data_IF_189657849482
#
_entry.id   IF_189657849482
#
_cell.length_a   1.000
_cell.length_b   1.000
_cell.length_c   1.000
_cell.angle_alpha   90.00
_cell.angle_beta   90.00
_cell.angle_gamma   90.00
#
_symmetry.space_group_name_H-M   'P 1'
#
loop_
_entity.id
_entity.type
_entity.pdbx_description
1 polymer ?
#
# COMPACT_ATOMS: atom_id res chain seq x y z
N UNK A 1 27.35 10.64 -12.89
CA UNK A 1 25.24 10.56 -12.45
C UNK A 1 24.90 9.52 -12.50
N UNK A 2 24.73 8.76 -11.71
CA UNK A 2 24.48 7.38 -11.72
C UNK A 2 22.75 7.40 -11.86
N UNK A 3 23.37 6.36 -13.76
CA UNK A 3 21.71 6.36 -14.61
C UNK A 3 20.57 5.20 -13.57
N UNK A 4 19.76 6.27 -13.28
CA UNK A 4 18.79 5.71 -12.74
C UNK A 4 17.71 4.72 -13.48
N UNK A 5 18.55 3.21 -14.09
CA UNK A 5 17.78 2.46 -15.01
C UNK A 5 16.17 3.02 -14.50
N UNK A 6 15.44 2.94 -15.37
CA UNK A 6 13.91 2.80 -15.57
C UNK A 6 13.71 1.25 -15.68
N UNK A 7 12.96 0.71 -15.03
CA UNK A 7 13.09 -1.13 -14.84
C UNK A 7 11.84 -0.96 -16.40
N UNK A 8 13.29 -2.01 -16.89
CA UNK A 8 12.89 -2.79 -18.68
C UNK A 8 11.94 -3.56 -18.27
N UNK A 9 11.04 -3.14 -19.37
CA UNK A 9 9.92 -4.17 -19.76
C UNK A 9 10.87 -6.11 -19.70
N UNK A 10 10.61 -6.74 -18.79
CA UNK A 10 10.95 -8.57 -18.63
C UNK A 10 11.36 -8.74 -17.12
N UNK A 11 11.83 -7.68 -16.16
CA UNK A 11 12.16 -8.16 -15.11
C UNK A 11 11.42 -8.07 -14.07
N UNK A 12 10.38 -9.38 -13.79
CA UNK A 12 9.80 -10.06 -12.48
C UNK A 12 10.44 -9.45 -10.81
N UNK A 13 10.12 -8.40 -10.69
CA UNK A 13 10.24 -8.08 -9.68
C UNK A 13 9.57 -9.09 -8.51
N UNK A 14 10.41 -9.40 -7.43
CA UNK A 14 10.26 -10.14 -5.99
C UNK A 14 9.00 -9.45 -5.85
N UNK A 15 8.89 -8.05 -5.40
CA UNK A 15 7.60 -7.43 -4.55
C UNK A 15 6.48 -7.42 -5.33
N UNK A 16 6.41 -7.29 -6.90
CA UNK A 16 5.46 -6.98 -8.08
C UNK A 16 4.88 -8.76 -8.04
N UNK A 17 5.58 -10.08 -7.87
CA UNK A 17 5.30 -11.25 -7.76
C UNK A 17 4.53 -11.48 -6.35
N UNK A 18 4.82 -10.81 -5.52
CA UNK A 18 4.68 -11.04 -3.77
C UNK A 18 2.84 -10.25 -3.82
N UNK A 19 2.76 -9.31 -4.52
CA UNK A 19 1.96 -8.57 -4.34
C UNK A 19 0.47 -9.49 -5.50
N UNK A 20 1.19 -9.66 -6.43
CA UNK A 20 0.09 -10.49 -7.45
C UNK A 20 -0.52 -11.61 -6.93
N UNK A 21 0.23 -12.59 -6.40
CA UNK A 21 0.30 -13.95 -5.74
C UNK A 21 -1.31 -13.48 -4.27
N UNK A 22 -0.72 -12.57 -3.77
CA UNK A 22 -1.85 -11.56 -2.28
C UNK A 22 -2.94 -11.33 -2.97
N UNK A 23 -2.53 -10.48 -4.17
CA UNK A 23 -3.88 -9.68 -4.36
C UNK A 23 -5.27 -11.13 -5.24
N UNK A 24 -4.62 -12.36 -5.81
CA UNK A 24 -5.32 -13.41 -6.21
C UNK A 24 -5.71 -14.13 -5.05
N UNK A 25 -5.11 -14.32 -4.18
CA UNK A 25 -5.64 -15.09 -3.02
C UNK A 25 -6.69 -14.66 -1.92
N UNK A 26 -6.39 -12.76 -2.26
CA UNK A 26 -7.50 -12.22 -1.48
C UNK A 26 -8.62 -11.83 -1.92
N UNK A 27 -8.97 -11.78 -3.34
CA UNK A 27 -9.74 -12.05 -4.23
C UNK A 27 -10.91 -13.40 -4.11
N UNK A 28 -9.96 -14.78 -3.94
CA UNK A 28 -10.04 -15.79 -4.02
C UNK A 28 -11.28 -15.69 -2.54
N UNK A 29 -10.56 -15.60 -1.16
CA UNK A 29 -11.26 -15.17 -0.33
C UNK A 29 -12.51 -14.31 -0.30
N UNK A 30 -12.34 -13.18 -1.24
CA UNK A 30 -13.66 -12.17 -0.88
C UNK A 30 -14.68 -12.52 -1.89
N UNK A 31 -14.45 -14.02 -2.45
CA UNK A 31 -15.67 -14.31 -3.54
C UNK A 31 -15.25 -14.09 -4.79
N UNK A 32 -14.28 -13.93 -5.01
CA UNK A 32 -13.72 -13.30 -6.64
C UNK A 32 -13.62 -12.15 -7.44
N UNK A 33 -13.58 -11.99 -8.66
CA UNK A 33 -12.94 -10.60 -8.78
C UNK A 33 -14.23 -9.41 -9.37
N UNK A 34 -15.00 -9.51 -8.83
CA UNK A 34 -16.12 -9.02 -9.02
C UNK A 34 -16.49 -8.22 -7.53
N UNK A 35 -16.79 -9.28 -6.43
CA UNK A 35 -17.05 -8.69 -5.46
C UNK A 35 -15.62 -8.01 -5.16
N UNK A 36 -14.34 -8.46 -5.42
CA UNK A 36 -13.11 -7.60 -4.70
C UNK A 36 -12.92 -6.36 -5.41
N UNK A 37 -13.15 -6.39 -6.60
CA UNK A 37 -13.19 -4.92 -7.34
C UNK A 37 -14.36 -4.29 -7.17
N UNK A 38 -15.12 -4.44 -6.42
CA UNK A 38 -16.27 -3.60 -5.82
C UNK A 38 -16.05 -2.97 -4.69
N UNK A 39 -15.74 -3.98 -3.83
CA UNK A 39 -14.77 -3.53 -2.34
C UNK A 39 -13.87 -2.60 -2.39
N UNK A 40 -12.62 -2.42 -3.35
CA UNK A 40 -11.67 -2.71 -3.56
C UNK A 40 -11.55 -1.24 -4.14
N UNK A 41 -12.31 -0.84 -5.23
CA UNK A 41 -12.53 0.52 -6.54
C UNK A 41 -11.28 0.44 -7.23
N UNK A 42 -10.06 -0.91 -7.31
CA UNK A 42 -9.54 -1.17 -8.31
C UNK A 42 -9.78 -0.86 -9.83
N UNK A 43 -9.39 -0.04 -10.38
CA UNK A 43 -10.01 -0.49 -11.85
C UNK A 43 -9.38 -1.77 -12.35
N UNK A 44 -10.23 -2.18 -13.14
CA UNK A 44 -10.15 -3.70 -14.09
C UNK A 44 -8.44 -3.69 -15.13
N UNK A 45 -8.07 -2.60 -15.62
CA UNK A 45 -6.96 -2.98 -16.11
C UNK A 45 -5.88 -2.42 -14.91
N UNK A 46 -6.35 -2.35 -13.97
CA UNK A 46 -5.09 -1.67 -12.67
C UNK A 46 -5.05 -2.79 -12.26
N UNK A 47 -6.24 -3.73 -12.05
CA UNK A 47 -6.28 -5.25 -11.67
C UNK A 47 -5.38 -6.29 -11.91
N UNK A 48 -5.55 -6.17 -13.58
CA UNK A 48 -5.12 -6.83 -14.24
C UNK A 48 -3.44 -6.81 -14.47
N UNK A 49 -2.95 -5.73 -14.70
CA UNK A 49 -1.47 -5.17 -14.10
C UNK A 49 -0.75 -5.83 -12.99
N UNK A 50 -1.60 -5.58 -11.67
CA UNK A 50 -1.06 -5.86 -10.51
C UNK A 50 -1.17 -7.79 -10.52
N UNK A 51 -2.00 -8.26 -10.96
CA UNK A 51 -2.22 -9.17 -11.28
C UNK A 51 -1.30 -10.43 -12.01
N UNK A 52 -0.90 -9.88 -12.70
CA UNK A 52 0.20 -10.39 -13.71
C UNK A 52 1.70 -9.95 -13.47
N UNK A 53 1.74 -9.09 -12.46
CA UNK A 53 3.17 -9.00 -12.55
C UNK A 53 3.49 -8.03 -12.70
N UNK A 54 2.67 -6.99 -13.83
CA UNK A 54 3.06 -6.41 -14.73
C UNK A 54 3.05 -4.69 -14.91
N UNK A 55 2.20 -4.43 -13.62
CA UNK A 55 1.79 -2.68 -13.46
C UNK A 55 2.94 -2.77 -11.95
N UNK A 56 3.16 -1.46 -11.84
CA UNK A 56 4.02 -0.81 -10.71
C UNK A 56 2.97 0.27 -10.42
N UNK A 57 2.39 -0.47 -8.84
CA UNK A 57 1.15 -0.09 -8.79
C UNK A 57 2.34 1.21 -8.03
N UNK A 58 0.78 2.68 -7.66
CA UNK A 58 2.08 3.44 -6.71
C UNK A 58 1.13 3.01 -4.96
N UNK A 59 2.46 3.31 -3.88
CA UNK A 59 2.04 3.10 -2.84
C UNK A 59 0.93 3.33 -2.05
N UNK A 60 -0.09 4.75 -2.78
CA UNK A 60 -1.29 4.87 -2.82
C UNK A 60 -1.97 4.34 -3.28
N UNK A 61 -1.93 3.45 -4.40
CA UNK A 61 -2.92 2.23 -4.52
C UNK A 61 -2.82 1.61 -4.11
N UNK A 62 -1.42 0.91 -3.05
CA UNK A 62 -1.66 -0.12 -2.49
C UNK A 62 -2.16 0.07 -1.00
N UNK A 63 -1.79 1.37 -0.64
CA UNK A 63 -2.50 1.89 0.58
C UNK A 63 -3.93 2.08 0.08
N UNK A 64 -4.93 2.13 -0.64
CA UNK A 64 -6.27 1.75 -1.04
C UNK A 64 -6.75 0.73 -1.08
N UNK A 65 -5.85 -0.11 -1.51
CA UNK A 65 -6.09 -1.64 -1.34
C UNK A 65 -6.19 -2.01 -0.10
N UNK A 66 -5.84 -1.90 0.68
CA UNK A 66 -5.00 -2.62 1.59
C UNK A 66 -6.32 -1.76 2.92
N UNK A 67 -6.88 -0.61 2.93
CA UNK A 67 -7.82 0.55 3.60
C UNK A 67 -8.56 -0.28 2.92
N UNK A 68 -9.28 -0.50 2.09
CA UNK A 68 -10.33 -1.05 2.00
C UNK A 68 -10.85 -2.52 2.68
N UNK A 69 -9.38 -3.14 2.57
CA UNK A 69 -9.78 -4.67 3.12
C UNK A 69 -9.52 -4.39 4.28
N UNK A 70 -9.76 -3.48 5.41
CA UNK A 70 -9.36 -2.96 6.67
C UNK A 70 -7.85 -3.72 6.99
N UNK A 71 -6.62 -3.77 6.28
CA UNK A 71 -5.22 -3.94 6.71
C UNK A 71 -4.46 -3.07 6.53
N UNK A 72 -3.21 -3.32 7.08
CA UNK A 72 -2.07 -2.38 6.61
C UNK A 72 -1.10 -2.65 5.15
N UNK A 73 -0.51 -2.56 4.46
CA UNK A 73 0.00 -2.46 3.49
C UNK A 73 1.04 -4.34 3.81
N UNK A 74 1.61 -3.70 5.46
CA UNK A 74 2.46 -5.17 5.78
C UNK A 74 1.58 -6.40 5.54
N UNK A 75 0.24 -6.27 5.93
CA UNK A 75 -0.21 -7.47 5.72
C UNK A 75 -1.08 -8.03 4.84
N UNK A 76 -1.14 -6.31 3.52
CA UNK A 76 -1.50 -7.11 2.23
C UNK A 76 -0.40 -7.82 1.84
N UNK A 77 1.15 -7.62 2.06
CA UNK A 77 1.93 -7.69 1.46
C UNK A 77 2.63 -9.45 2.03
N UNK A 78 1.54 -9.74 3.21
CA UNK A 78 1.60 -11.12 3.73
C UNK A 78 2.95 -11.22 4.83
N UNK A 79 3.12 -9.99 6.09
CA UNK A 79 3.72 -10.25 6.86
C UNK A 79 2.91 -9.85 8.01
N UNK A 80 3.57 -10.59 9.10
CA UNK A 80 2.69 -10.45 10.24
C UNK A 80 3.26 -8.85 11.16
N UNK A 81 2.59 -7.85 11.45
CA UNK A 81 3.00 -6.80 11.57
C UNK A 81 3.73 -6.56 12.87
N UNK A 82 3.67 -7.07 13.85
CA UNK A 82 4.32 -7.81 15.11
C UNK A 82 6.28 -7.94 14.49
N UNK A 83 5.97 -8.89 13.72
CA UNK A 83 7.36 -9.31 12.88
C UNK A 83 7.82 -8.29 12.15
N UNK A 84 7.38 -7.51 11.10
CA UNK A 84 8.00 -6.47 10.57
C UNK A 84 8.05 -5.34 11.20
N UNK A 85 7.35 -5.07 12.77
CA UNK A 85 7.88 -3.89 13.77
C UNK A 85 9.36 -4.40 14.11
N UNK A 86 9.76 -5.50 14.66
CA UNK A 86 10.73 -6.15 14.96
C UNK A 86 11.84 -6.32 14.37
N UNK A 87 11.53 -6.40 13.00
CA UNK A 87 12.66 -6.45 11.77
C UNK A 87 12.80 -5.14 12.04
N UNK A 88 12.09 -3.96 11.59
CA UNK A 88 12.53 -2.37 11.49
C UNK A 88 13.00 -1.93 13.15
N UNK A 89 12.77 -2.37 13.75
CA UNK A 89 13.39 -1.36 15.30
C UNK A 89 15.07 -1.97 15.17
N UNK A 90 15.20 -3.41 14.43
CA UNK A 90 16.35 -4.38 14.59
C UNK A 90 17.22 -3.28 13.73
N UNK A 91 16.95 -2.79 12.86
CA UNK A 91 17.39 -1.52 11.55
C UNK A 91 17.05 -0.36 12.08
N UNK A 92 16.72 -0.24 13.38
CA UNK A 92 16.61 1.74 13.68
C UNK A 92 15.52 1.51 13.18
N UNK A 93 14.69 1.71 13.17
CA UNK A 93 13.14 2.06 12.47
C UNK A 93 12.29 2.06 13.52
N UNK A 94 11.97 2.59 14.54
CA UNK A 94 10.73 2.74 15.35
C UNK A 94 9.62 3.30 14.84
N UNK A 95 8.90 2.17 14.47
CA UNK A 95 7.64 1.96 13.59
C UNK A 95 6.44 2.78 14.64
N UNK A 96 6.46 2.71 15.20
CA UNK A 96 5.72 3.34 16.16
C UNK A 96 5.73 4.54 16.55
N UNK A 97 6.77 5.13 16.99
CA UNK A 97 7.01 6.17 17.14
C UNK A 97 6.78 7.08 15.65
N UNK A 98 6.94 6.24 14.10
CA UNK A 98 7.12 6.75 13.21
C UNK A 98 5.71 7.10 13.10
N UNK A 99 4.61 6.10 13.29
CA UNK A 99 3.17 6.23 13.24
C UNK A 99 2.55 7.36 13.86
N UNK A 100 3.05 7.67 15.46
CA UNK A 100 2.56 8.54 16.09
C UNK A 100 3.16 10.04 15.36
N UNK A 101 4.48 10.26 15.11
CA UNK A 101 4.87 11.37 14.44
C UNK A 101 4.13 11.59 12.95
N UNK A 102 3.62 10.70 12.49
CA UNK A 102 2.48 11.10 10.65
C UNK A 102 1.54 11.31 11.65
N UNK A 103 0.80 10.71 12.48
CA UNK A 103 -0.26 10.87 13.17
C UNK A 103 -0.71 12.63 13.93
N UNK A 104 0.45 13.02 14.70
CA UNK A 104 0.53 14.14 14.83
C UNK A 104 0.62 15.82 14.05
N UNK A 105 1.86 15.29 12.56
CA UNK A 105 1.71 16.08 11.57
C UNK A 105 0.41 16.13 11.11
N UNK A 106 -0.58 15.23 10.95
CA UNK A 106 -1.84 15.23 10.11
C UNK A 106 -2.68 16.18 11.13
N UNK A 107 -2.80 15.64 12.25
CA UNK A 107 -3.74 16.47 13.04
C UNK A 107 -3.57 18.18 13.14
N UNK A 108 -2.14 18.33 12.61
CA UNK A 108 -1.44 19.81 12.60
C UNK A 108 -1.64 20.74 11.45
N UNK A 109 -1.63 19.37 10.28
CA UNK A 109 -2.17 20.21 8.78
C UNK A 109 -3.64 20.37 8.71
N UNK A 110 -4.85 19.64 9.77
CA UNK A 110 -6.02 19.85 9.39
C UNK A 110 -6.57 21.12 10.43
N UNK A 111 -5.64 21.35 11.44
CA UNK A 111 -5.96 22.62 12.02
C UNK A 111 -5.56 23.83 11.70
N UNK A 112 -4.45 23.82 10.85
CA UNK A 112 -4.00 24.79 9.87
C UNK A 112 -5.36 25.13 8.76
N UNK A 113 -5.88 24.05 7.94
CA UNK A 113 -6.82 24.35 6.66
C UNK A 113 -7.88 24.58 7.57
N UNK A 114 -8.65 24.20 8.86
CA UNK A 114 -9.21 24.63 9.42
C UNK A 114 -9.45 25.86 9.80
N UNK A 115 -8.43 26.53 10.35
CA UNK A 115 -8.46 28.50 10.60
C UNK A 115 -8.16 29.04 9.30
N UNK A 116 -7.76 28.37 8.04
CA UNK A 116 -7.63 28.92 6.92
C UNK A 116 -9.30 29.06 6.59
N UNK A 117 -9.88 27.91 6.53
CA UNK A 117 -11.44 28.06 6.20
C UNK A 117 -12.32 29.27 7.10
N UNK A 118 -12.00 29.10 8.39
CA UNK A 118 -12.76 30.16 9.20
C UNK A 118 -12.38 31.09 9.04
N UNK A 119 -11.54 31.71 8.39
CA UNK A 119 -10.73 33.34 7.96
C UNK A 119 -10.94 33.91 6.52
N UNK A 120 -12.41 32.82 5.80
CA UNK A 120 -13.01 33.62 4.23
C UNK A 120 -14.19 33.62 5.08
#
# INVERSE_FOLDING_TARGET
>A
MANIRRPRHGEHSILDEMLAIRLQQLEAENGGYEAFVAKTGIAKGTYYAIARAKGNPTFRTIERIASSLNMSVLELLGFEVSDARRALKRSGVDYDELTAAIKQQNKAEERVAQKARSRR
#
